data_IF_262139800668
#
_entry.id   IF_262139800668
#
_cell.length_a   1.000
_cell.length_b   1.000
_cell.length_c   1.000
_cell.angle_alpha   90.00
_cell.angle_beta   90.00
_cell.angle_gamma   90.00
#
_symmetry.space_group_name_H-M   'P 1'
#
loop_
_entity.id
_entity.type
_entity.pdbx_description
1 polymer ?
#
# COMPACT_ATOMS: atom_id res chain seq x y z
N UNK A 1 -7.73 -72.89 26.66
CA UNK A 1 -8.39 -73.84 25.77
C UNK A 1 -9.38 -73.06 24.57
N UNK A 2 -8.88 -72.43 23.54
CA UNK A 2 -8.33 -73.04 22.28
C UNK A 2 -8.66 -71.88 21.60
N UNK A 3 -7.62 -71.18 21.16
CA UNK A 3 -6.74 -71.25 19.07
C UNK A 3 -7.33 -69.62 18.72
N UNK A 4 -6.14 -68.83 18.88
CA UNK A 4 -5.55 -68.37 17.58
C UNK A 4 -6.85 -68.81 16.75
N UNK A 5 -6.67 -67.47 16.05
CA UNK A 5 -6.60 -66.68 14.34
C UNK A 5 -6.53 -65.52 14.03
N UNK A 6 -5.20 -65.77 13.43
CA UNK A 6 -4.62 -64.36 12.62
C UNK A 6 -5.43 -64.33 11.20
N UNK A 7 -5.43 -63.22 10.98
CA UNK A 7 -5.46 -63.41 9.55
C UNK A 7 -5.47 -61.53 9.53
N UNK A 8 -4.54 -60.78 9.25
CA UNK A 8 -3.85 -60.24 7.79
C UNK A 8 -4.47 -59.27 7.09
N UNK A 9 -3.32 -57.89 7.10
CA UNK A 9 -3.34 -56.90 5.91
C UNK A 9 -4.41 -55.84 5.87
N UNK A 10 -4.08 -54.86 6.26
CA UNK A 10 -4.70 -53.07 6.03
C UNK A 10 -3.13 -52.35 6.07
N UNK A 11 -2.67 -52.51 5.28
CA UNK A 11 -1.38 -51.81 4.76
C UNK A 11 -2.19 -49.97 4.90
N UNK A 12 -2.09 -48.95 5.83
CA UNK A 12 -2.70 -47.42 5.16
C UNK A 12 -1.53 -46.96 5.03
N UNK A 13 -1.61 -46.20 3.85
CA UNK A 13 -0.46 -45.06 3.35
C UNK A 13 -0.86 -44.02 4.07
N UNK A 14 -0.09 -43.44 4.12
CA UNK A 14 0.45 -41.56 4.52
C UNK A 14 -0.96 -40.78 3.70
N UNK A 15 -1.12 -40.25 4.82
CA UNK A 15 -1.88 -38.59 4.52
C UNK A 15 -1.30 -37.65 5.65
N UNK A 16 -0.32 -37.09 5.37
CA UNK A 16 -0.19 -35.95 6.20
C UNK A 16 -0.66 -35.22 5.86
N UNK A 17 -1.86 -34.03 7.07
CA UNK A 17 -2.72 -33.27 6.92
C UNK A 17 -2.12 -32.43 7.64
N UNK A 18 -1.03 -31.22 6.17
CA UNK A 18 -0.98 -30.31 6.14
C UNK A 18 -1.23 -29.14 6.48
N UNK A 19 -1.48 -28.06 7.42
CA UNK A 19 -2.79 -27.48 7.83
C UNK A 19 -2.36 -26.32 6.21
N UNK A 20 -3.26 -26.07 5.31
CA UNK A 20 -3.60 -25.45 4.27
C UNK A 20 -3.85 -24.15 5.12
N UNK A 21 -2.85 -22.93 5.31
CA UNK A 21 -3.02 -21.78 5.77
C UNK A 21 -3.65 -21.22 4.09
N UNK A 22 -4.86 -20.76 4.32
CA UNK A 22 -5.72 -19.98 3.60
C UNK A 22 -5.01 -18.67 3.59
N UNK A 23 -4.31 -18.15 2.33
CA UNK A 23 -3.93 -16.62 2.24
C UNK A 23 -4.87 -15.64 2.09
N UNK A 24 -5.38 -15.47 3.61
CA UNK A 24 -5.79 -14.15 3.67
C UNK A 24 -5.42 -13.25 2.56
N UNK A 25 -6.35 -12.86 2.13
CA UNK A 25 -5.64 -11.52 0.69
C UNK A 25 -5.23 -10.46 0.93
N UNK A 26 -3.93 -10.02 1.15
CA UNK A 26 -3.01 -9.03 1.69
C UNK A 26 -3.31 -8.22 2.29
N UNK A 27 -4.38 -7.99 3.64
CA UNK A 27 -4.41 -7.33 4.34
C UNK A 27 -3.51 -6.13 4.86
N UNK A 28 -3.35 -4.80 4.24
CA UNK A 28 -2.05 -3.90 3.98
C UNK A 28 -1.61 -4.28 5.30
N UNK A 29 -0.64 -4.31 5.31
CA UNK A 29 0.67 -3.99 6.63
C UNK A 29 0.07 -2.53 7.49
N UNK A 30 -0.59 -2.86 8.71
CA UNK A 30 -1.34 -1.49 9.13
C UNK A 30 -0.45 -1.20 10.24
N UNK A 31 0.07 -0.16 9.87
CA UNK A 31 1.63 0.56 11.04
C UNK A 31 1.07 1.98 10.27
N UNK A 32 0.84 3.16 11.12
CA UNK A 32 1.10 4.27 10.58
C UNK A 32 2.83 4.18 10.29
N UNK A 33 3.08 4.35 9.56
CA UNK A 33 4.96 4.41 9.13
C UNK A 33 4.88 5.79 8.91
N UNK A 34 5.19 6.99 9.87
CA UNK A 34 5.60 8.42 9.27
C UNK A 34 6.53 8.35 7.99
N UNK A 35 6.62 9.41 7.31
CA UNK A 35 7.73 9.97 6.33
C UNK A 35 8.03 11.41 6.88
N UNK A 36 8.81 11.79 6.02
CA UNK A 36 8.91 13.16 6.23
C UNK A 36 8.81 14.29 4.87
N UNK A 37 8.95 14.70 4.93
CA UNK A 37 7.91 15.54 3.60
C UNK A 37 9.12 16.05 2.63
N UNK A 38 10.12 16.42 3.60
CA UNK A 38 11.14 16.56 2.79
C UNK A 38 12.41 15.26 2.24
N UNK A 39 12.07 13.89 2.50
CA UNK A 39 12.45 12.96 2.19
C UNK A 39 11.56 12.46 0.79
N UNK A 40 10.51 12.95 0.39
CA UNK A 40 9.82 12.97 -0.77
C UNK A 40 10.66 12.63 -2.29
N UNK A 41 11.27 11.83 -2.77
CA UNK A 41 11.37 12.12 -3.97
C UNK A 41 11.32 11.52 -5.38
N UNK A 42 9.46 11.47 -5.78
CA UNK A 42 8.76 10.98 -6.43
C UNK A 42 7.39 10.72 -6.17
N UNK A 43 6.43 11.31 -7.22
CA UNK A 43 5.25 10.91 -6.97
C UNK A 43 4.63 10.42 -8.09
N UNK A 44 3.88 9.30 -8.18
CA UNK A 44 3.30 9.06 -9.13
C UNK A 44 1.63 8.86 -9.22
N UNK A 45 0.59 9.32 -10.17
CA UNK A 45 -0.86 9.29 -10.04
C UNK A 45 -1.25 7.69 -10.57
N UNK A 46 -1.81 7.14 -9.29
CA UNK A 46 -2.39 5.85 -9.52
C UNK A 46 -3.84 5.79 -10.66
N UNK A 47 -4.40 6.40 -9.78
CA UNK A 47 -5.46 7.08 -10.51
C UNK A 47 -6.28 8.35 -9.97
N UNK A 48 -7.85 8.47 -9.90
CA UNK A 48 -8.62 9.80 -9.58
C UNK A 48 -8.46 9.92 -7.92
N UNK A 49 -8.53 9.18 -7.62
CA UNK A 49 -8.29 9.17 -5.66
C UNK A 49 -6.98 8.38 -5.09
N UNK A 50 -5.99 8.20 -5.98
CA UNK A 50 -4.73 7.28 -5.17
C UNK A 50 -3.76 8.07 -5.96
N UNK A 51 -2.48 8.21 -4.77
CA UNK A 51 -1.60 8.78 -4.89
C UNK A 51 -0.49 7.94 -4.77
N UNK A 52 0.64 7.75 -5.64
CA UNK A 52 1.75 7.08 -4.97
C UNK A 52 3.00 7.80 -4.34
N UNK A 53 3.44 7.82 -3.25
CA UNK A 53 4.46 8.81 -3.06
C UNK A 53 5.99 7.75 -2.87
N UNK A 54 6.91 7.84 -3.58
CA UNK A 54 8.63 7.25 -3.38
C UNK A 54 9.09 8.01 -2.25
N UNK A 55 9.69 7.61 -0.93
CA UNK A 55 10.45 7.87 0.21
C UNK A 55 11.65 7.82 0.55
N UNK A 56 12.69 8.51 0.78
CA UNK A 56 13.98 7.61 0.81
C UNK A 56 14.26 7.55 2.41
N UNK A 57 15.29 7.25 2.71
CA UNK A 57 16.57 6.22 2.37
C UNK A 57 15.71 5.25 1.64
N UNK A 58 15.00 4.37 2.15
CA UNK A 58 14.81 3.10 1.86
C UNK A 58 14.08 2.63 0.63
N UNK A 59 13.96 3.90 -0.40
CA UNK A 59 12.73 3.83 -1.52
C UNK A 59 11.21 3.45 -0.97
N UNK A 60 10.87 4.12 0.22
CA UNK A 60 9.48 3.17 0.78
C UNK A 60 8.72 3.74 0.10
N UNK A 61 7.57 3.28 -0.28
CA UNK A 61 6.15 3.32 -1.15
C UNK A 61 5.00 3.63 -0.09
N UNK A 62 4.48 4.70 -0.31
CA UNK A 62 3.28 5.46 0.51
C UNK A 62 2.19 5.19 -0.61
N UNK A 63 1.13 4.94 -0.79
CA UNK A 63 -0.04 4.65 -1.01
C UNK A 63 -0.79 6.21 -0.67
N UNK A 64 -1.68 7.42 -1.12
CA UNK A 64 -2.41 7.72 -0.40
C UNK A 64 -3.86 7.96 -0.80
N UNK A 65 -4.48 7.34 -0.14
CA UNK A 65 -6.18 7.75 -0.46
C UNK A 65 -6.78 9.27 -0.56
N UNK A 66 -7.54 9.47 -1.18
CA UNK A 66 -8.01 11.00 -1.50
C UNK A 66 -9.36 10.38 -0.96
N UNK A 67 -10.24 11.83 -0.19
CA UNK A 67 -11.60 11.31 -0.14
C UNK A 67 -12.76 11.70 -1.12
N UNK A 68 -12.29 12.34 -2.15
CA UNK A 68 -12.66 13.08 -3.41
C UNK A 68 -11.83 12.35 -4.73
N UNK A 69 -12.25 12.91 -5.90
CA UNK A 69 -11.72 12.69 -7.00
C UNK A 69 -10.68 13.95 -7.79
N UNK A 70 -10.46 14.53 -6.54
CA UNK A 70 -9.34 15.72 -7.67
C UNK A 70 -8.29 15.34 -7.96
N UNK A 71 -7.45 14.24 -8.26
CA UNK A 71 -6.77 14.08 -9.03
C UNK A 71 -7.46 13.62 -10.46
N UNK A 72 -8.75 13.44 -10.60
CA UNK A 72 -9.25 13.19 -12.18
C UNK A 72 -8.34 13.86 -13.12
N UNK A 73 -7.99 15.60 -13.22
CA UNK A 73 -7.57 15.61 -14.33
C UNK A 73 -5.74 16.01 -14.11
N UNK A 74 -5.74 15.56 -13.25
CA UNK A 74 -4.07 15.36 -12.70
C UNK A 74 -2.73 14.70 -13.65
N UNK A 75 -2.08 14.50 -13.86
CA UNK A 75 -1.15 13.81 -14.11
C UNK A 75 0.01 13.61 -13.30
N UNK A 76 0.82 12.02 -13.26
CA UNK A 76 1.76 12.23 -12.61
C UNK A 76 3.02 13.24 -13.02
N UNK A 77 3.10 14.03 -13.93
CA UNK A 77 4.19 14.98 -14.27
C UNK A 77 3.47 16.41 -13.74
N UNK A 78 2.41 16.48 -13.30
CA UNK A 78 1.68 18.03 -12.47
C UNK A 78 2.63 18.31 -11.15
N UNK A 79 2.93 19.67 -10.84
CA UNK A 79 3.59 19.73 -9.90
C UNK A 79 2.80 19.38 -8.89
N UNK A 80 3.26 19.19 -7.81
CA UNK A 80 2.27 18.58 -6.21
C UNK A 80 2.78 20.01 -5.49
N UNK A 81 2.13 20.81 -4.76
CA UNK A 81 2.35 21.56 -3.39
C UNK A 81 1.99 20.10 -2.10
N UNK A 82 3.06 20.21 -1.01
CA UNK A 82 2.91 19.78 -0.13
C UNK A 82 3.07 20.33 1.24
N UNK A 83 2.05 20.63 2.06
CA UNK A 83 2.36 21.34 2.96
C UNK A 83 2.38 20.52 4.58
N UNK A 84 2.91 20.61 5.39
CA UNK A 84 2.61 19.93 6.44
C UNK A 84 2.00 21.09 7.34
N UNK A 85 0.92 20.42 8.08
CA UNK A 85 0.18 21.09 8.92
C UNK A 85 1.03 21.32 10.82
N UNK A 86 1.17 22.31 11.43
CA UNK A 86 1.77 22.68 12.41
C UNK A 86 3.07 22.38 12.37
N UNK A 87 3.99 22.96 11.31
CA UNK A 87 5.09 23.03 11.21
C UNK A 87 6.27 21.99 11.57
N UNK A 88 5.97 20.76 11.42
CA UNK A 88 7.03 19.49 11.88
C UNK A 88 7.00 18.78 10.04
N UNK A 89 8.31 18.55 10.03
CA UNK A 89 8.27 17.95 8.59
C UNK A 89 7.78 16.84 8.82
N UNK A 90 7.16 16.01 9.63
CA UNK A 90 7.05 14.71 9.45
C UNK A 90 5.26 14.38 9.58
N UNK A 91 4.83 13.40 8.46
CA UNK A 91 3.76 13.19 8.11
C UNK A 91 3.33 11.80 8.60
N UNK A 92 2.43 11.62 9.67
CA UNK A 92 2.12 10.16 10.01
C UNK A 92 0.42 10.24 10.15
N UNK A 93 -0.21 11.20 10.09
CA UNK A 93 -1.97 10.61 9.78
C UNK A 93 -2.00 11.75 8.49
N UNK A 94 -3.26 11.36 7.70
CA UNK A 94 -3.88 12.38 6.73
C UNK A 94 -3.74 13.37 7.10
N UNK A 95 -4.43 13.80 8.00
CA UNK A 95 -4.08 15.43 8.59
C UNK A 95 -3.26 16.26 9.05
N UNK A 96 -2.25 15.33 8.74
CA UNK A 96 -0.81 16.23 8.94
C UNK A 96 -0.29 16.60 7.46
N UNK A 97 -1.00 16.44 6.09
CA UNK A 97 -0.42 16.64 5.06
C UNK A 97 -1.42 17.53 4.65
N UNK A 98 -0.61 18.76 4.55
CA UNK A 98 -2.20 19.56 3.03
C UNK A 98 -1.46 19.20 1.47
N UNK A 99 -2.26 18.08 0.83
CA UNK A 99 -2.37 18.46 -0.71
C UNK A 99 -2.57 18.88 -1.80
N UNK A 100 -1.72 19.85 -2.44
CA UNK A 100 -2.66 20.42 -3.19
C UNK A 100 -1.84 20.33 -4.70
N UNK A 101 -2.59 20.21 -5.83
CA UNK A 101 -2.16 19.57 -7.39
C UNK A 101 -2.56 20.57 -7.89
N UNK A 102 -1.70 21.14 -8.99
CA UNK A 102 -1.72 21.93 -10.07
C UNK A 102 -1.97 21.75 -11.19
N UNK A 103 -3.35 21.43 -11.56
CA UNK A 103 -3.81 21.07 -12.99
C UNK A 103 -3.96 21.94 -14.09
N UNK A 104 -3.12 21.48 -15.26
CA UNK A 104 -2.47 22.45 -16.74
C UNK A 104 -2.86 23.86 -16.46
N UNK A 105 -3.10 24.61 -17.02
CA UNK A 105 -2.78 25.94 -16.64
C UNK A 105 -3.60 26.85 -15.69
N UNK A 106 -4.72 25.61 -15.17
CA UNK A 106 -5.15 26.36 -13.93
C UNK A 106 -4.62 26.73 -12.54
N UNK A 107 -5.50 27.02 -10.90
CA UNK A 107 -4.96 27.32 -10.04
C UNK A 107 -4.68 25.74 -9.43
N UNK A 108 -3.83 26.03 -8.08
CA UNK A 108 -3.89 24.94 -6.79
C UNK A 108 -5.34 24.49 -6.44
N UNK A 109 -5.38 22.85 -6.79
CA UNK A 109 -6.92 22.40 -6.27
C UNK A 109 -6.60 21.42 -4.96
N UNK A 110 -7.22 22.02 -3.87
CA UNK A 110 -6.80 20.86 -2.99
C UNK A 110 -7.24 19.35 -2.97
N UNK A 111 -6.94 18.71 -2.46
CA UNK A 111 -6.96 16.93 -2.44
C UNK A 111 -6.57 16.30 -0.87
N UNK A 112 -8.08 16.25 -0.35
CA UNK A 112 -8.03 15.75 0.92
C UNK A 112 -7.74 14.12 1.18
N UNK A 113 -6.35 14.21 1.95
CA UNK A 113 -6.11 13.00 1.72
C UNK A 113 -6.96 12.33 2.97
N UNK A 114 -7.67 10.84 2.44
CA UNK A 114 -8.16 10.26 3.50
C UNK A 114 -7.56 9.27 4.31
N UNK A 115 -7.01 8.40 3.52
CA UNK A 115 -5.64 7.59 4.22
C UNK A 115 -4.49 7.50 3.64
N UNK A 116 -3.81 7.12 4.05
CA UNK A 116 -1.99 6.56 4.14
C UNK A 116 -1.38 5.49 4.70
N UNK A 117 -0.82 4.53 3.02
CA UNK A 117 -1.13 3.17 3.68
C UNK A 117 0.63 3.21 3.11
N UNK A 118 1.87 2.08 3.98
CA UNK A 118 2.95 2.05 3.69
C UNK A 118 3.03 0.80 2.65
N UNK A 119 3.62 0.26 1.75
CA UNK A 119 3.50 -0.43 0.48
C UNK A 119 4.48 -1.62 0.74
N UNK A 120 3.85 -2.93 0.90
CA UNK A 120 5.13 -3.77 1.24
C UNK A 120 5.79 -4.00 -0.39
N UNK A 121 7.30 -4.73 -0.30
CA UNK A 121 7.76 -4.59 -1.80
C UNK A 121 7.18 -5.46 -2.66
N UNK A 122 6.15 -6.57 -2.27
CA UNK A 122 5.19 -7.38 -2.61
C UNK A 122 4.23 -6.55 -3.24
N UNK A 123 3.67 -5.72 -2.48
CA UNK A 123 2.63 -4.79 -3.40
C UNK A 123 3.10 -3.89 -4.00
N UNK A 124 4.16 -3.24 -4.26
CA UNK A 124 5.08 -2.34 -5.34
C UNK A 124 5.54 -2.85 -6.46
N UNK A 125 5.75 -4.43 -6.50
CA UNK A 125 5.78 -5.11 -7.23
C UNK A 125 4.79 -5.44 -8.42
N UNK A 126 3.55 -5.55 -7.40
CA UNK A 126 2.23 -6.45 -8.11
C UNK A 126 1.80 -4.58 -8.39
N UNK A 127 2.13 -3.63 -8.66
CA UNK A 127 1.50 -2.34 -9.04
C UNK A 127 1.76 -2.12 -10.78
N UNK A 128 0.67 -2.27 -11.54
CA UNK A 128 0.91 -2.08 -12.88
C UNK A 128 2.72 -1.08 -12.90
N UNK A 129 2.89 -1.62 -14.41
CA UNK A 129 4.29 -0.67 -14.62
C UNK A 129 4.59 0.63 -14.79
N UNK A 130 3.65 1.10 -15.36
CA UNK A 130 2.90 2.63 -15.52
C UNK A 130 3.05 3.57 -14.21
N UNK A 131 2.35 2.57 -12.92
CA UNK A 131 2.40 3.58 -11.95
C UNK A 131 2.98 3.21 -10.93
N UNK A 132 4.13 2.74 -10.51
CA UNK A 132 5.44 2.36 -10.35
C UNK A 132 6.20 3.26 -9.85
N UNK A 133 6.59 4.18 -9.17
CA UNK A 133 7.43 5.54 -8.69
C UNK A 133 8.84 5.22 -9.02
#
# INVERSE_FOLDING_TARGET
MQRLIVLASAAILCAAAAPAFAADPAKPAAGPQCFRVSQIQNHTKGDAKTLYLSVKPKRQVYRLGMSGSCLAGANSSDPLVLETVGGTDMVCRPLDLDLKVKVGAGGLTPCIIKDITRLTPDQVTALPPKVRP
#
